data_IF_556715703994
#
_entry.id   IF_556715703994
#
_cell.length_a   1.000
_cell.length_b   1.000
_cell.length_c   1.000
_cell.angle_alpha   90.00
_cell.angle_beta   90.00
_cell.angle_gamma   90.00
#
_symmetry.space_group_name_H-M   'P 1'
#
loop_
_entity.id
_entity.type
_entity.pdbx_description
1 polymer ?
#
# COMPACT_ATOMS: atom_id res chain seq x y z
N UNK A 1 -11.22 -17.16 15.17
CA UNK A 1 -10.83 -15.73 15.64
C UNK A 1 -11.48 -14.31 15.25
N UNK A 2 -10.77 -13.79 15.96
CA UNK A 2 -11.93 -12.21 16.00
C UNK A 2 -11.45 -11.36 15.12
N UNK A 3 -12.12 -10.64 15.07
CA UNK A 3 -11.88 -9.59 13.84
C UNK A 3 -10.72 -8.99 13.48
N UNK A 4 -10.18 -8.70 15.15
CA UNK A 4 -9.09 -8.15 15.36
C UNK A 4 -7.82 -8.88 14.54
N UNK A 5 -8.04 -10.25 15.15
CA UNK A 5 -6.84 -11.39 14.91
C UNK A 5 -6.69 -11.17 13.22
N UNK A 6 -8.39 -10.63 12.59
CA UNK A 6 -8.30 -11.28 10.80
C UNK A 6 -7.51 -10.20 10.29
N UNK A 7 -7.55 -9.06 11.31
CA UNK A 7 -6.85 -7.42 10.32
C UNK A 7 -5.51 -7.50 10.47
N UNK A 8 -4.67 -8.59 11.87
CA UNK A 8 -3.28 -8.58 12.05
C UNK A 8 -3.20 -9.48 10.80
N UNK A 9 -3.60 -10.17 10.47
CA UNK A 9 -3.01 -11.59 9.05
C UNK A 9 -2.62 -10.96 7.62
N UNK A 10 -3.13 -9.51 7.78
CA UNK A 10 -3.26 -8.93 6.68
C UNK A 10 -2.02 -7.57 5.91
N UNK A 11 -1.26 -8.61 5.30
CA UNK A 11 0.25 -7.73 5.00
C UNK A 11 -0.04 -6.33 4.47
N UNK A 12 0.32 -5.16 5.12
CA UNK A 12 0.18 -3.45 4.27
C UNK A 12 2.08 -3.20 4.01
N UNK A 13 2.27 -2.99 2.70
CA UNK A 13 3.42 -2.64 1.78
C UNK A 13 3.83 -1.08 2.68
N UNK A 14 4.82 -0.41 3.14
CA UNK A 14 4.90 0.78 2.81
C UNK A 14 6.38 1.61 2.39
N UNK A 15 6.15 1.78 1.23
CA UNK A 15 7.77 1.53 0.85
C UNK A 15 7.74 3.65 1.31
N UNK A 16 9.42 3.47 1.44
CA UNK A 16 10.22 4.72 1.74
C UNK A 16 9.65 5.40 3.05
N UNK A 17 10.13 6.45 3.18
CA UNK A 17 8.88 7.05 4.78
C UNK A 17 7.91 7.43 4.73
N UNK A 18 7.14 7.69 5.52
CA UNK A 18 5.85 7.79 5.91
C UNK A 18 5.52 8.51 7.21
N UNK A 19 4.38 8.80 7.20
CA UNK A 19 3.84 9.76 8.56
C UNK A 19 4.30 8.72 9.74
N UNK A 20 5.00 8.91 11.20
CA UNK A 20 4.52 8.38 11.73
C UNK A 20 3.61 7.95 12.43
N UNK A 21 2.72 8.87 12.58
CA UNK A 21 0.89 8.76 13.16
C UNK A 21 0.27 7.72 12.30
N UNK A 22 0.63 7.80 11.44
CA UNK A 22 -0.08 6.81 10.06
C UNK A 22 0.32 5.12 10.48
N UNK A 23 1.84 5.20 10.41
CA UNK A 23 2.24 4.23 10.88
C UNK A 23 1.90 3.49 11.83
N UNK A 24 2.10 3.85 12.99
CA UNK A 24 1.46 3.39 14.42
C UNK A 24 0.04 2.77 14.30
N UNK A 25 -0.81 3.76 13.43
CA UNK A 25 -1.75 3.10 13.30
C UNK A 25 -1.97 1.74 12.81
N UNK A 26 -1.20 1.79 11.21
CA UNK A 26 -1.16 0.86 10.58
C UNK A 26 -0.59 -0.47 11.39
N UNK A 27 0.20 -0.43 12.25
CA UNK A 27 1.18 -1.13 13.39
C UNK A 27 0.32 -2.20 14.32
N UNK A 28 -0.93 -1.46 14.57
CA UNK A 28 -1.96 -1.80 15.49
C UNK A 28 -2.56 -2.43 14.99
N UNK A 29 -2.97 -2.67 13.60
CA UNK A 29 -4.55 -3.06 12.95
C UNK A 29 -3.78 -4.81 12.03
N UNK A 30 -2.33 -4.47 11.40
CA UNK A 30 -2.36 -4.90 10.08
C UNK A 30 -0.77 -5.22 10.63
N UNK A 31 -0.32 -6.04 9.52
CA UNK A 31 1.18 -6.75 9.46
C UNK A 31 1.83 -5.42 8.39
N UNK A 32 2.35 -4.82 8.83
CA UNK A 32 3.04 -3.88 8.39
C UNK A 32 4.89 -4.72 7.51
N UNK A 33 4.77 -4.09 6.52
CA UNK A 33 6.32 -4.91 5.80
C UNK A 33 6.49 -3.33 5.26
N UNK A 34 7.85 -2.93 4.69
CA UNK A 34 8.46 -2.28 4.30
C UNK A 34 9.58 -2.37 3.38
N UNK A 35 9.72 -1.51 2.59
CA UNK A 35 10.92 -1.61 0.98
C UNK A 35 11.61 -0.21 1.46
N UNK A 36 13.02 0.19 1.09
CA UNK A 36 13.36 1.46 1.38
C UNK A 36 13.35 2.88 0.43
N UNK A 37 12.37 2.05 -0.88
CA UNK A 37 11.58 2.88 -2.12
C UNK A 37 10.57 2.26 -2.91
N UNK A 38 9.52 2.63 -3.33
CA UNK A 38 8.76 2.33 -4.14
C UNK A 38 9.34 1.73 -5.73
N UNK A 39 9.95 0.22 -5.21
CA UNK A 39 10.82 0.10 -6.44
C UNK A 39 10.74 -1.86 -6.48
N UNK A 40 10.29 -2.38 -7.88
CA UNK A 40 9.91 -3.86 -7.96
C UNK A 40 10.54 -4.42 -7.65
N UNK A 41 12.05 -4.31 -8.05
CA UNK A 41 12.84 -5.15 -7.65
C UNK A 41 13.78 -5.23 -5.95
N UNK A 42 13.03 -4.13 -4.90
CA UNK A 42 13.16 -4.97 -3.90
C UNK A 42 11.86 -5.48 -3.59
N UNK A 43 10.79 -6.24 -4.36
CA UNK A 43 10.09 -7.52 -3.91
C UNK A 43 10.33 -8.77 -3.80
N UNK A 44 10.44 -8.68 -2.47
CA UNK A 44 10.68 -10.37 -2.42
C UNK A 44 9.81 -11.25 -2.80
N UNK A 45 9.61 -12.71 -2.76
CA UNK A 45 8.91 -13.47 -2.89
C UNK A 45 7.96 -14.05 -1.41
N UNK A 46 8.22 -13.37 -0.03
CA UNK A 46 7.95 -13.32 1.03
C UNK A 46 6.26 -12.41 0.94
N UNK A 47 6.90 -11.32 0.01
CA UNK A 47 6.07 -9.85 -0.10
C UNK A 47 4.87 -10.38 -1.19
N UNK A 48 5.61 -10.77 -2.02
CA UNK A 48 4.50 -10.98 -3.50
C UNK A 48 3.43 -12.22 -2.53
N UNK A 49 3.42 -13.25 -1.76
CA UNK A 49 2.42 -13.88 -1.26
C UNK A 49 1.66 -13.20 -0.07
N UNK A 50 1.97 -12.80 0.64
CA UNK A 50 1.69 -11.77 1.77
C UNK A 50 0.99 -10.59 1.19
N UNK A 51 1.55 -9.67 0.90
CA UNK A 51 0.75 -8.00 0.69
C UNK A 51 -0.42 -8.11 -0.19
N UNK A 52 -1.12 -7.38 0.49
CA UNK A 52 -3.06 -7.01 -0.02
C UNK A 52 -2.95 -5.74 -0.31
N UNK A 53 -2.23 -5.02 0.56
CA UNK A 53 -2.43 -2.91 0.46
C UNK A 53 -0.97 -2.29 0.49
N UNK A 54 -0.98 -1.26 -0.41
CA UNK A 54 -0.13 -0.39 -0.42
C UNK A 54 -0.44 0.66 0.66
N UNK A 55 0.30 1.21 1.77
CA UNK A 55 0.02 2.50 1.89
C UNK A 55 1.17 3.93 1.18
N UNK A 56 0.80 4.34 0.73
CA UNK A 56 1.46 5.24 -0.55
C UNK A 56 1.64 6.55 -0.24
N UNK A 57 3.26 6.98 -0.40
CA UNK A 57 3.65 8.36 -0.51
C UNK A 57 4.34 8.93 -1.77
N UNK A 58 3.69 8.46 -2.84
CA UNK A 58 3.91 8.55 -4.53
C UNK A 58 4.95 7.48 -4.73
N UNK A 59 4.92 7.52 -6.02
CA UNK A 59 5.80 6.02 -6.58
C UNK A 59 5.47 5.24 -6.98
N UNK A 60 4.03 4.63 -7.05
CA UNK A 60 3.27 3.43 -7.35
C UNK A 60 3.08 3.15 -8.80
N UNK A 61 4.05 3.05 -9.69
CA UNK A 61 3.78 2.30 -10.83
C UNK A 61 3.25 1.30 -11.29
N UNK A 62 3.28 0.89 -12.41
CA UNK A 62 2.55 -0.38 -13.18
C UNK A 62 3.57 -1.91 -12.78
N UNK A 63 4.68 -1.35 -12.85
CA UNK A 63 5.96 -2.40 -12.42
C UNK A 63 5.75 -2.99 -10.92
N UNK A 64 5.19 -2.07 -10.10
CA UNK A 64 5.68 -2.68 -8.76
C UNK A 64 4.15 -3.11 -8.11
N UNK A 65 3.35 -2.79 -8.70
CA UNK A 65 1.81 -3.06 -9.11
C UNK A 65 1.57 -4.60 -9.53
N UNK A 66 1.96 -4.89 -10.63
CA UNK A 66 2.18 -6.37 -11.18
C UNK A 66 3.27 -6.99 -10.42
N UNK A 67 4.39 -6.71 -9.61
CA UNK A 67 5.49 -7.55 -8.49
C UNK A 67 4.17 -8.24 -7.33
N UNK A 68 2.79 -7.50 -7.33
CA UNK A 68 2.10 -7.88 -6.13
C UNK A 68 1.01 -8.33 -6.71
N UNK A 69 0.79 -9.98 -7.04
CA UNK A 69 -0.16 -10.65 -7.24
C UNK A 69 -1.53 -10.01 -6.71
N UNK A 70 -1.14 -10.40 -5.29
CA UNK A 70 -2.57 -10.66 -4.40
C UNK A 70 -3.02 -8.71 -3.71
N UNK A 71 -2.53 -7.68 -4.62
CA UNK A 71 -2.77 -6.28 -3.89
C UNK A 71 -3.94 -6.30 -4.50
N UNK A 72 -4.68 -5.92 -3.82
CA UNK A 72 -6.10 -5.33 -3.60
C UNK A 72 -6.52 -3.83 -3.35
N UNK A 73 -6.08 -2.79 -2.41
CA UNK A 73 -5.82 -1.92 -1.86
C UNK A 73 -4.54 -0.73 -2.68
N UNK A 74 -4.40 0.44 -3.16
CA UNK A 74 -3.46 1.30 -2.46
C UNK A 74 -3.99 2.42 -2.18
N UNK A 75 -3.82 2.79 -0.65
CA UNK A 75 -4.26 4.03 -0.17
C UNK A 75 -3.32 4.91 -0.30
N UNK A 76 -3.40 6.32 -1.02
CA UNK A 76 -2.83 7.46 -1.20
C UNK A 76 -2.58 8.43 -0.34
N UNK A 77 -1.39 8.84 0.52
CA UNK A 77 -1.51 10.03 1.65
C UNK A 77 -1.47 11.30 0.32
N UNK A 78 -2.01 12.00 0.66
CA UNK A 78 -2.56 12.90 -0.28
C UNK A 78 -3.58 13.35 -1.24
N UNK A 79 -4.09 14.34 -1.43
CA UNK A 79 -4.64 15.12 -2.58
C UNK A 79 -4.90 13.88 -4.03
N UNK A 80 -3.82 14.84 -4.24
CA UNK A 80 -3.19 14.26 -5.51
C UNK A 80 -2.55 12.93 -5.45
N UNK A 81 -2.67 12.00 -6.30
CA UNK A 81 -2.15 11.32 -6.76
C UNK A 81 -1.71 10.80 -7.96
N UNK A 82 -1.28 11.52 -8.61
CA UNK A 82 -0.71 11.58 -10.38
C UNK A 82 0.34 10.17 -10.19
N UNK A 83 1.07 10.28 -9.25
CA UNK A 83 2.49 9.63 -8.53
C UNK A 83 1.63 7.83 -8.65
N UNK A 84 0.40 7.70 -8.35
CA UNK A 84 0.16 6.85 -8.64
C UNK A 84 -0.50 5.89 -10.13
N UNK A 85 -0.07 4.71 -10.31
CA UNK A 85 -1.02 4.66 -12.04
C UNK A 85 -1.87 3.82 -11.51
N UNK A 86 -3.03 4.99 -11.79
CA UNK A 86 -4.39 4.38 -10.72
C UNK A 86 -5.33 3.51 -12.04
N UNK A 87 -4.58 4.20 -13.51
CA UNK A 87 -5.51 3.33 -14.73
C UNK A 87 -5.07 1.80 -14.74
N UNK A 88 -3.67 1.67 -14.43
CA UNK A 88 -2.87 0.45 -14.67
C UNK A 88 -3.92 -0.68 -13.12
N UNK A 89 -3.95 0.20 -11.62
CA UNK A 89 -4.52 -0.36 -10.58
C UNK A 89 -5.80 -0.49 -10.88
N UNK A 90 -6.54 0.36 -12.29
CA UNK A 90 -8.02 -0.13 -12.42
C UNK A 90 -8.09 -1.36 -13.11
N UNK A 91 -7.23 -1.22 -14.07
CA UNK A 91 -7.27 -2.89 -15.10
C UNK A 91 -6.35 -4.17 -14.50
N UNK A 92 -5.68 -3.69 -13.43
CA UNK A 92 -5.92 -5.18 -12.32
C UNK A 92 -7.21 -5.20 -11.31
N UNK A 93 -7.72 -4.81 -11.27
CA UNK A 93 -8.83 -4.72 -9.93
C UNK A 93 -8.44 -4.21 -8.46
N UNK A 94 -7.34 -3.13 -8.76
CA UNK A 94 -6.93 -2.39 -7.58
C UNK A 94 -7.29 -1.45 -7.38
N UNK A 95 -7.84 -0.98 -5.74
CA UNK A 95 -8.76 0.00 -5.41
C UNK A 95 -7.26 0.93 -5.29
N UNK A 96 -7.99 2.40 -5.73
CA UNK A 96 -7.41 3.58 -5.20
C UNK A 96 -7.81 4.49 -4.41
N UNK A 97 -7.14 4.97 -3.16
CA UNK A 97 -8.01 6.29 -2.27
C UNK A 97 -6.91 7.36 -2.18
N UNK A 98 -7.80 8.10 -2.19
CA UNK A 98 -6.61 9.64 -1.74
C UNK A 98 -7.37 10.12 -0.68
N UNK A 99 -6.85 11.57 -0.07
CA UNK A 99 -7.28 12.05 1.07
C UNK A 99 -7.57 13.35 0.60
N UNK A 100 -8.88 13.25 0.32
CA UNK A 100 -9.30 15.00 0.22
C UNK A 100 -9.96 15.76 1.19
N UNK A 101 -10.35 17.07 0.98
CA UNK A 101 -11.11 18.21 1.84
C UNK A 101 -10.33 17.75 3.09
N UNK A 102 -9.73 17.33 3.53
CA UNK A 102 -8.80 17.27 4.99
C UNK A 102 -7.68 18.18 5.15
N UNK A 103 -7.52 19.34 3.95
CA UNK A 103 -6.25 20.18 4.06
C UNK A 103 -6.65 21.50 3.85
N UNK A 104 -7.69 21.67 3.83
CA UNK A 104 -8.57 23.17 3.97
C UNK A 104 -8.62 23.50 5.11
#
# INVERSE_FOLDING_TARGET
>A
MTKAEQQQAVAILVPGQFNDHAVGRIDRTFSRVWIERPDASLVTDELRRTVRGIAAFGGINAALIDALPNLEIIANFGVGYDSVDARHAAQRGVMVTNTPDVLT
#
